data_IF_231216696634
#
_entry.id   IF_231216696634
#
_cell.length_a   1.000
_cell.length_b   1.000
_cell.length_c   1.000
_cell.angle_alpha   90.00
_cell.angle_beta   90.00
_cell.angle_gamma   90.00
#
_symmetry.space_group_name_H-M   'P 1'
#
loop_
_entity.id
_entity.type
_entity.pdbx_description
1 polymer ?
#
# COMPACT_ATOMS: atom_id res chain seq x y z
N UNK A 1 27.67 -88.66 -23.04
CA UNK A 1 28.25 -87.62 -24.26
C UNK A 1 27.24 -86.92 -25.15
N UNK A 2 27.82 -85.73 -25.28
CA UNK A 2 28.77 -84.93 -25.33
C UNK A 2 28.95 -83.39 -24.24
N UNK A 3 29.99 -83.17 -23.56
CA UNK A 3 30.66 -82.08 -23.86
C UNK A 3 30.30 -80.25 -23.73
N UNK A 4 31.05 -79.71 -23.51
CA UNK A 4 32.58 -79.54 -22.59
C UNK A 4 32.29 -77.86 -22.24
N UNK A 5 32.82 -77.44 -21.33
CA UNK A 5 33.64 -75.81 -21.14
C UNK A 5 34.27 -75.67 -22.14
N UNK A 6 34.60 -74.39 -22.68
CA UNK A 6 35.24 -73.10 -22.09
C UNK A 6 35.33 -71.82 -22.58
N UNK A 7 36.32 -71.28 -22.92
CA UNK A 7 36.63 -69.95 -21.62
C UNK A 7 36.81 -68.75 -22.00
N UNK A 8 37.29 -68.07 -20.48
CA UNK A 8 37.53 -66.95 -20.10
C UNK A 8 37.67 -65.88 -21.37
N UNK A 9 37.17 -64.23 -21.05
CA UNK A 9 38.14 -63.18 -20.66
C UNK A 9 39.31 -62.54 -21.93
N UNK A 10 39.88 -61.62 -22.28
CA UNK A 10 40.46 -60.84 -21.42
C UNK A 10 40.13 -59.05 -21.62
N UNK A 11 40.57 -58.17 -20.75
CA UNK A 11 41.01 -57.28 -20.29
C UNK A 11 40.64 -56.03 -21.67
N UNK A 12 40.03 -54.80 -21.01
CA UNK A 12 40.89 -54.09 -20.21
C UNK A 12 40.48 -52.63 -19.51
N UNK A 13 41.48 -52.12 -18.30
CA UNK A 13 41.63 -50.65 -17.98
C UNK A 13 40.59 -49.90 -16.52
N UNK A 14 41.27 -50.54 -15.38
CA UNK A 14 42.00 -49.61 -14.56
C UNK A 14 41.25 -47.96 -14.99
N UNK A 15 40.64 -47.76 -13.71
CA UNK A 15 41.19 -46.14 -13.02
C UNK A 15 40.27 -46.32 -11.73
N UNK A 16 41.15 -46.10 -10.31
CA UNK A 16 41.26 -45.33 -9.36
C UNK A 16 40.07 -44.33 -9.23
N UNK A 17 39.37 -44.68 -8.06
CA UNK A 17 39.22 -44.24 -6.55
C UNK A 17 38.65 -43.09 -6.10
N UNK A 18 37.57 -42.86 -4.89
CA UNK A 18 37.90 -42.44 -4.08
C UNK A 18 36.63 -41.14 -4.18
N UNK A 19 35.56 -40.92 -3.86
CA UNK A 19 34.77 -39.71 -3.16
C UNK A 19 33.27 -40.44 -2.99
N UNK A 20 32.77 -41.18 -2.28
CA UNK A 20 31.46 -41.39 -2.02
C UNK A 20 30.91 -41.68 -0.43
N UNK A 21 31.59 -40.80 0.60
CA UNK A 21 31.04 -40.21 1.48
C UNK A 21 31.19 -39.37 2.11
N UNK A 22 30.66 -38.06 1.17
CA UNK A 22 30.74 -36.45 1.68
C UNK A 22 29.41 -35.86 1.01
N UNK A 23 28.20 -36.76 0.96
CA UNK A 23 27.20 -36.37 0.10
C UNK A 23 25.92 -36.31 1.04
N UNK A 24 26.10 -37.15 1.93
CA UNK A 24 24.88 -37.49 2.60
C UNK A 24 25.22 -36.85 4.44
N UNK A 25 25.43 -35.79 4.17
CA UNK A 25 25.16 -34.71 5.33
C UNK A 25 24.96 -33.15 4.61
N UNK A 26 24.37 -33.47 3.36
CA UNK A 26 24.13 -32.04 2.89
C UNK A 26 22.89 -31.79 2.31
N UNK A 27 21.98 -32.46 3.02
CA UNK A 27 20.26 -32.60 2.62
C UNK A 27 19.66 -33.00 4.26
N UNK A 28 19.92 -32.31 5.12
CA UNK A 28 19.19 -32.23 6.29
C UNK A 28 19.28 -31.09 7.15
N UNK A 29 20.18 -30.12 6.41
CA UNK A 29 20.33 -28.64 6.81
C UNK A 29 19.66 -27.76 5.55
N UNK A 30 18.26 -27.74 5.39
CA UNK A 30 17.51 -26.70 4.84
C UNK A 30 16.01 -26.81 4.94
N UNK A 31 15.05 -26.97 5.97
CA UNK A 31 14.08 -27.17 6.22
C UNK A 31 13.47 -26.74 7.63
N UNK A 32 14.08 -25.56 7.85
CA UNK A 32 12.98 -24.54 8.60
C UNK A 32 12.96 -23.64 7.59
N UNK A 33 11.67 -24.07 6.79
CA UNK A 33 10.82 -23.04 6.20
C UNK A 33 10.00 -22.18 7.24
N UNK A 34 10.49 -21.13 7.76
CA UNK A 34 9.78 -20.47 8.48
C UNK A 34 8.70 -19.70 7.10
N UNK A 35 7.21 -20.10 8.18
CA UNK A 35 6.33 -19.49 6.80
C UNK A 35 6.22 -18.44 6.51
N UNK A 36 6.56 -18.00 5.39
CA UNK A 36 6.88 -16.45 5.41
C UNK A 36 5.31 -15.85 5.22
N UNK A 37 5.30 -14.84 5.85
CA UNK A 37 4.22 -14.11 6.05
C UNK A 37 3.46 -13.03 4.54
N UNK A 38 2.23 -13.12 4.59
CA UNK A 38 1.77 -12.34 3.03
C UNK A 38 2.35 -10.99 2.99
N UNK A 39 2.58 -10.24 4.28
CA UNK A 39 3.37 -9.18 4.13
C UNK A 39 4.60 -9.18 3.79
N UNK A 40 5.47 -9.78 4.16
CA UNK A 40 6.94 -10.59 3.95
C UNK A 40 7.05 -10.67 2.40
N UNK A 41 6.22 -11.52 1.86
CA UNK A 41 6.04 -11.87 0.61
C UNK A 41 5.50 -10.69 0.25
N UNK A 42 4.64 -9.60 0.28
CA UNK A 42 4.60 -8.47 -0.88
C UNK A 42 5.58 -7.75 -0.75
N UNK A 43 6.26 -7.05 0.31
CA UNK A 43 7.91 -6.71 0.28
C UNK A 43 8.77 -7.14 -0.79
N UNK A 44 8.91 -8.62 -0.62
CA UNK A 44 9.78 -9.27 -1.01
C UNK A 44 9.54 -9.71 -2.30
N UNK A 45 8.24 -9.61 -2.95
CA UNK A 45 7.96 -9.56 -4.38
C UNK A 45 8.47 -8.13 -5.13
N UNK A 46 8.70 -7.23 -4.05
CA UNK A 46 8.78 -5.90 -4.80
C UNK A 46 10.86 -5.55 -4.91
N UNK A 47 11.24 -6.25 -3.71
CA UNK A 47 12.38 -5.78 -3.25
C UNK A 47 13.49 -6.90 -3.36
N UNK A 48 14.04 -7.28 -3.73
CA UNK A 48 15.54 -7.63 -3.46
C UNK A 48 16.07 -8.00 -1.61
N UNK A 49 16.72 -9.42 -1.35
CA UNK A 49 16.90 -10.07 -0.26
C UNK A 49 18.01 -8.30 0.22
N UNK A 50 19.09 -8.22 -0.61
CA UNK A 50 19.84 -6.78 0.06
C UNK A 50 19.02 -5.38 -0.43
N UNK A 51 18.14 -5.32 -0.71
CA UNK A 51 17.59 -4.38 -0.10
C UNK A 51 17.56 -4.33 1.29
N UNK A 52 16.60 -5.12 1.57
CA UNK A 52 15.81 -5.25 3.45
C UNK A 52 17.36 -5.19 4.23
N UNK A 53 18.70 -5.91 3.41
CA UNK A 53 19.53 -5.39 4.67
C UNK A 53 20.19 -4.27 4.89
N UNK A 54 20.10 -3.61 3.35
CA UNK A 54 20.30 -2.30 2.98
C UNK A 54 19.73 -1.65 4.12
N UNK A 55 18.52 -1.52 4.04
CA UNK A 55 17.71 -0.54 5.01
C UNK A 55 17.39 -1.20 6.64
N UNK A 56 18.04 -2.14 7.21
CA UNK A 56 18.48 -2.56 8.29
C UNK A 56 19.34 -1.59 8.88
N UNK A 57 20.24 -1.74 8.24
CA UNK A 57 21.44 -0.91 8.95
C UNK A 57 21.55 0.70 8.79
N UNK A 58 20.57 1.23 8.48
CA UNK A 58 19.86 2.47 8.40
C UNK A 58 19.54 2.84 9.79
N UNK A 59 19.96 4.26 10.50
CA UNK A 59 20.27 4.43 12.16
C UNK A 59 19.06 4.94 12.48
N UNK A 60 17.80 4.85 11.39
CA UNK A 60 16.84 5.60 11.37
C UNK A 60 15.55 4.80 11.71
N UNK A 61 14.66 5.16 12.72
CA UNK A 61 13.30 4.57 13.04
C UNK A 61 12.47 5.22 11.92
N UNK A 62 12.00 3.74 11.51
CA UNK A 62 10.77 4.18 10.27
C UNK A 62 10.27 2.75 9.89
N UNK A 63 9.06 2.71 9.21
CA UNK A 63 8.43 1.65 8.77
C UNK A 63 7.82 2.12 7.50
N UNK A 64 7.95 0.37 6.46
CA UNK A 64 7.23 0.89 5.08
C UNK A 64 5.51 -0.33 5.13
N UNK A 65 5.06 0.60 4.71
CA UNK A 65 3.78 -0.34 4.45
C UNK A 65 2.81 -0.04 2.96
N UNK A 66 1.65 -1.65 2.98
CA UNK A 66 1.35 -1.44 1.50
C UNK A 66 0.18 -1.18 1.73
N UNK A 67 -0.43 -0.38 1.18
CA UNK A 67 -1.91 0.32 0.84
C UNK A 67 -2.57 -0.78 -0.10
N UNK A 68 -1.78 -1.49 -0.86
CA UNK A 68 -2.62 -2.85 -1.59
C UNK A 68 -3.28 -3.63 -0.77
N UNK A 69 -2.70 -4.11 0.57
CA UNK A 69 -2.72 -4.95 1.41
C UNK A 69 -4.50 -4.74 2.30
N UNK A 70 -4.95 -5.51 2.47
CA UNK A 70 -6.11 -5.22 3.33
C UNK A 70 -5.91 -4.77 4.79
N UNK A 71 -6.11 -3.34 5.29
CA UNK A 71 -5.75 -2.92 6.74
C UNK A 71 -4.70 -1.94 6.21
N UNK A 72 -4.23 -1.84 4.57
CA UNK A 72 -2.64 -1.35 4.58
C UNK A 72 -1.74 -1.50 6.33
N UNK A 73 -1.22 -2.62 5.70
CA UNK A 73 -0.26 -2.95 7.02
C UNK A 73 1.05 -2.64 6.87
N UNK A 74 2.10 -2.60 7.54
CA UNK A 74 3.22 -2.06 8.33
C UNK A 74 3.95 -3.79 7.78
N UNK A 75 4.49 -4.08 6.48
CA UNK A 75 5.48 -4.60 5.89
C UNK A 75 6.99 -4.60 5.82
N UNK A 76 7.48 -3.69 6.42
CA UNK A 76 8.65 -3.62 7.03
C UNK A 76 8.78 -2.86 8.22
N UNK A 77 9.89 -3.01 9.00
CA UNK A 77 10.10 -1.95 10.40
C UNK A 77 11.63 -2.16 10.63
N UNK A 78 12.45 -1.08 10.86
CA UNK A 78 13.51 -0.53 10.84
C UNK A 78 14.01 -1.44 12.76
N UNK A 79 15.30 -1.66 12.69
CA UNK A 79 15.72 -1.75 14.32
C UNK A 79 15.72 -1.22 15.02
N UNK A 80 16.15 0.47 14.40
CA UNK A 80 15.68 1.31 15.61
C UNK A 80 14.36 1.62 15.22
N UNK A 81 13.49 1.48 14.77
CA UNK A 81 11.69 1.48 15.33
C UNK A 81 11.74 0.62 16.58
N UNK A 82 12.16 -0.75 16.41
CA UNK A 82 11.69 -1.75 16.83
C UNK A 82 12.53 -1.31 18.44
N UNK A 83 13.59 -1.36 18.08
CA UNK A 83 14.03 -0.56 19.48
C UNK A 83 13.25 0.17 20.09
N UNK A 84 13.05 1.48 19.98
CA UNK A 84 12.39 2.32 20.03
C UNK A 84 10.90 2.47 20.81
N UNK A 85 10.11 1.57 19.99
CA UNK A 85 8.99 1.48 20.78
C UNK A 85 8.62 -0.29 21.56
N UNK A 86 9.54 -1.15 21.23
CA UNK A 86 9.73 -2.03 22.27
C UNK A 86 8.98 -3.34 21.51
N UNK A 87 8.59 -3.11 20.67
CA UNK A 87 7.99 -4.16 19.71
C UNK A 87 8.62 -4.70 19.23
N UNK A 88 8.41 -6.53 19.14
CA UNK A 88 9.15 -7.14 18.42
C UNK A 88 8.53 -7.51 16.83
N UNK A 89 9.49 -7.82 15.59
CA UNK A 89 9.21 -7.87 14.37
C UNK A 89 7.76 -8.86 14.09
N UNK A 90 7.28 -9.32 15.35
CA UNK A 90 6.08 -10.46 14.66
C UNK A 90 5.19 -10.16 15.32
N UNK A 91 4.77 -8.61 16.09
CA UNK A 91 4.37 -8.11 16.60
C UNK A 91 3.87 -6.61 16.19
N UNK A 92 4.99 -6.68 15.07
CA UNK A 92 4.48 -5.22 14.29
C UNK A 92 3.98 -5.25 12.84
N UNK A 93 5.10 -6.55 12.37
CA UNK A 93 4.67 -6.29 10.63
C UNK A 93 3.02 -7.10 10.47
N UNK A 94 2.37 -6.56 9.62
CA UNK A 94 0.99 -7.11 9.00
C UNK A 94 0.34 -6.37 10.30
N UNK A 95 0.51 -5.25 11.36
CA UNK A 95 -0.04 -4.44 11.67
C UNK A 95 -0.26 -2.89 11.01
N UNK A 96 -1.81 -2.56 11.16
CA UNK A 96 -1.73 -1.04 10.88
C UNK A 96 -1.13 0.09 11.83
N UNK A 97 -0.46 1.18 11.68
CA UNK A 97 0.06 1.98 12.47
C UNK A 97 -0.64 2.50 13.85
N UNK A 98 -2.02 2.49 13.46
CA UNK A 98 -3.07 2.48 14.48
C UNK A 98 -2.52 1.65 15.67
N UNK A 99 -1.55 0.98 16.16
CA UNK A 99 -1.25 0.06 17.19
C UNK A 99 -0.63 0.90 17.75
N UNK A 100 -0.20 1.10 17.46
CA UNK A 100 0.82 2.31 19.05
C UNK A 100 0.18 3.79 19.38
N UNK A 101 -1.04 3.79 18.72
CA UNK A 101 -2.31 5.25 19.00
C UNK A 101 -2.34 4.31 20.85
N UNK A 102 -2.91 5.24 21.47
CA UNK A 102 -3.57 5.04 22.85
C UNK A 102 -4.36 6.34 22.99
N UNK A 103 -4.67 6.40 24.43
CA UNK A 103 -6.06 6.94 24.73
C UNK A 103 -6.09 8.69 24.51
N UNK A 104 -4.70 8.72 24.99
CA UNK A 104 -4.64 10.51 24.80
C UNK A 104 -3.85 11.18 23.06
N UNK A 105 -3.44 10.31 22.28
CA UNK A 105 -3.45 10.79 20.94
C UNK A 105 -4.67 11.42 20.31
N UNK A 106 -3.87 12.27 20.02
CA UNK A 106 -4.81 13.40 19.09
C UNK A 106 -5.64 13.36 17.85
N UNK A 107 -6.82 12.75 18.02
CA UNK A 107 -7.29 12.61 16.91
C UNK A 107 -7.23 13.32 15.54
N UNK A 108 -7.20 14.71 16.08
CA UNK A 108 -7.07 15.70 14.76
C UNK A 108 -5.83 15.11 14.23
N UNK A 109 -4.64 15.04 14.10
CA UNK A 109 -3.37 14.37 13.78
C UNK A 109 -3.68 13.12 13.12
N UNK A 110 -4.19 12.58 13.87
CA UNK A 110 -4.62 10.98 13.44
C UNK A 110 -5.31 11.05 11.99
N UNK A 111 -6.34 12.09 11.90
CA UNK A 111 -7.31 12.22 10.70
C UNK A 111 -6.46 12.97 9.52
N UNK A 112 -5.38 13.93 9.92
CA UNK A 112 -4.69 14.56 8.61
C UNK A 112 -3.97 13.88 8.30
N UNK A 113 -3.51 12.10 8.77
CA UNK A 113 -2.41 11.31 8.45
C UNK A 113 -3.55 10.75 7.44
N UNK A 114 -4.47 10.51 8.07
CA UNK A 114 -5.58 9.36 7.04
C UNK A 114 -5.85 10.64 5.58
N UNK A 115 -5.95 11.53 5.97
CA UNK A 115 -6.25 12.10 4.98
C UNK A 115 -4.95 12.43 3.61
N UNK A 116 -3.63 12.20 4.16
CA UNK A 116 -2.70 12.46 3.39
C UNK A 116 -2.31 11.26 2.97
N UNK A 117 -2.79 10.21 3.98
CA UNK A 117 -2.92 8.59 2.87
C UNK A 117 -3.85 8.61 1.88
N UNK A 118 -5.23 9.01 1.91
CA UNK A 118 -5.81 9.48 0.58
C UNK A 118 -5.89 10.11 -0.09
N UNK A 119 -5.46 11.35 0.09
CA UNK A 119 -4.48 12.26 -1.00
C UNK A 119 -3.12 12.06 -1.40
N UNK A 120 -2.73 10.78 -1.26
CA UNK A 120 -1.14 10.50 -1.55
C UNK A 120 -0.38 11.65 -1.61
N UNK A 121 -0.37 12.51 -0.61
CA UNK A 121 0.64 13.17 -0.21
C UNK A 121 1.62 13.42 1.10
N UNK A 122 3.04 13.92 1.35
CA UNK A 122 3.53 13.65 2.33
C UNK A 122 2.95 14.08 3.24
N UNK A 123 3.06 14.41 4.56
CA UNK A 123 2.74 14.86 6.21
C UNK A 123 3.62 14.63 7.26
N UNK A 124 3.91 15.83 7.56
CA UNK A 124 4.52 16.10 8.73
C UNK A 124 4.03 16.34 10.11
N UNK A 125 3.68 15.61 11.07
CA UNK A 125 2.40 15.98 12.33
C UNK A 125 3.68 15.39 13.41
N UNK A 126 3.10 16.06 14.67
CA UNK A 126 3.58 15.89 15.83
C UNK A 126 2.23 14.65 16.62
N UNK A 127 2.57 13.37 16.65
CA UNK A 127 1.76 12.36 17.29
C UNK A 127 2.63 11.68 18.99
N UNK A 128 1.53 11.26 19.89
CA UNK A 128 1.79 11.22 20.79
C UNK A 128 1.69 9.61 20.63
N UNK A 129 2.51 8.69 20.65
CA UNK A 129 2.63 7.33 20.84
C UNK A 129 2.90 6.32 21.85
N UNK A 130 2.63 5.29 22.28
CA UNK A 130 2.35 4.09 23.04
C UNK A 130 3.97 3.58 22.64
N UNK A 131 5.06 3.04 24.04
CA UNK A 131 5.47 2.07 24.05
C UNK A 131 4.91 0.30 23.99
N UNK A 132 5.33 -0.68 23.86
CA UNK A 132 4.75 -1.85 24.14
C UNK A 132 4.55 -2.15 26.13
N UNK A 133 5.53 -1.10 26.95
CA UNK A 133 5.38 -1.27 28.07
C UNK A 133 4.03 -0.06 28.82
N UNK A 134 3.51 0.44 27.35
CA UNK A 134 2.48 1.59 27.59
C UNK A 134 2.57 2.75 28.10
N UNK A 135 3.95 3.23 28.08
CA UNK A 135 4.45 4.41 28.19
C UNK A 135 4.40 5.30 27.24
N UNK A 136 3.46 6.45 27.57
CA UNK A 136 3.48 7.16 26.30
C UNK A 136 4.58 7.93 26.03
N UNK A 137 4.73 8.43 24.42
CA UNK A 137 6.38 9.29 23.94
C UNK A 137 5.85 10.07 22.43
N UNK A 138 6.52 11.53 22.87
CA UNK A 138 6.08 11.77 21.10
C UNK A 138 7.33 11.39 20.54
N UNK A 139 6.18 11.84 19.46
CA UNK A 139 7.22 11.77 18.24
C UNK A 139 6.56 12.44 17.17
N UNK A 140 8.10 13.13 16.36
CA UNK A 140 7.19 13.80 14.53
C UNK A 140 7.44 12.65 13.87
N UNK A 141 6.21 12.71 13.10
CA UNK A 141 5.88 11.59 12.57
C UNK A 141 5.62 11.85 10.90
N UNK A 142 6.90 11.51 10.24
CA UNK A 142 6.85 11.87 9.07
C UNK A 142 6.46 10.93 7.93
N UNK A 143 5.54 11.08 7.06
CA UNK A 143 5.34 9.75 5.88
C UNK A 143 5.78 11.15 4.63
N UNK A 144 6.45 10.33 3.44
CA UNK A 144 6.01 10.37 2.34
C UNK A 144 5.42 8.61 1.67
N UNK A 145 4.32 9.10 0.35
CA UNK A 145 4.16 7.82 -0.06
C UNK A 145 5.30 7.59 -1.58
N UNK A 146 5.30 6.56 -1.54
CA UNK A 146 6.47 5.51 -2.73
C UNK A 146 5.90 5.72 -3.81
N UNK A 147 6.16 5.40 -4.93
CA UNK A 147 5.43 5.91 -6.41
C UNK A 147 6.14 5.21 -7.12
N UNK A 148 5.24 4.24 -8.02
CA UNK A 148 5.76 3.03 -8.95
C UNK A 148 6.29 3.84 -10.42
N UNK A 149 7.25 4.06 -10.84
CA UNK A 149 7.37 4.93 -11.81
C UNK A 149 6.48 4.65 -13.34
N UNK A 150 6.12 3.47 -13.53
CA UNK A 150 5.35 2.68 -14.77
C UNK A 150 4.24 3.94 -14.82
N UNK A 151 3.20 3.87 -14.11
CA UNK A 151 1.93 4.52 -13.82
C UNK A 151 1.66 5.23 -12.31
N UNK A 152 2.88 5.87 -12.17
CA UNK A 152 2.29 6.51 -10.91
C UNK A 152 1.80 6.16 -9.32
N UNK A 153 1.21 4.74 -9.68
CA UNK A 153 0.51 4.63 -8.27
C UNK A 153 1.32 4.59 -7.21
N UNK A 154 0.83 4.90 -6.08
CA UNK A 154 1.52 4.39 -4.83
C UNK A 154 1.43 3.20 -4.12
N UNK A 155 2.81 2.38 -4.46
CA UNK A 155 3.31 1.39 -4.01
C UNK A 155 3.53 1.16 -2.67
N UNK A 156 4.13 1.97 -1.72
CA UNK A 156 4.07 1.69 -0.18
C UNK A 156 4.24 3.59 -0.07
N UNK A 157 4.14 3.49 1.14
CA UNK A 157 4.69 4.38 2.48
C UNK A 157 5.39 4.47 3.41
N UNK A 158 6.58 5.17 3.37
CA UNK A 158 7.39 5.45 4.06
C UNK A 158 7.25 6.45 5.51
N UNK A 159 7.22 5.94 6.83
CA UNK A 159 6.55 6.22 7.66
C UNK A 159 8.15 6.59 8.62
N UNK A 160 8.32 8.15 8.85
CA UNK A 160 9.60 8.18 9.76
C UNK A 160 9.37 8.79 11.01
N UNK A 161 9.85 8.00 12.25
CA UNK A 161 9.67 8.49 13.25
C UNK A 161 10.72 8.98 14.41
N UNK A 162 10.82 10.22 14.60
CA UNK A 162 12.01 11.15 15.42
C UNK A 162 10.90 11.22 16.65
N UNK A 163 11.63 10.58 17.60
CA UNK A 163 11.04 10.77 19.37
C UNK A 163 11.90 12.26 19.44
N UNK A 164 10.55 13.28 20.22
CA UNK A 164 10.96 14.28 20.82
C UNK A 164 10.94 14.62 22.27
N UNK A 165 12.49 15.20 22.52
CA UNK A 165 12.72 15.47 23.51
C UNK A 165 12.10 16.32 24.35
N UNK A 166 11.17 16.04 25.37
CA UNK A 166 10.95 17.25 25.80
C UNK A 166 12.04 17.93 26.80
N UNK A 167 12.00 19.15 26.79
CA UNK A 167 13.33 19.73 27.70
C UNK A 167 12.45 19.75 29.18
N UNK A 168 12.67 18.97 30.25
CA UNK A 168 11.93 19.23 31.65
C UNK A 168 12.24 21.06 31.71
N UNK A 169 11.13 21.43 31.80
CA UNK A 169 10.84 23.04 32.73
C UNK A 169 11.79 22.75 34.22
N UNK A 170 13.06 22.20 34.47
CA UNK A 170 13.54 22.67 35.70
C UNK A 170 12.97 24.27 36.26
N UNK A 171 12.18 24.49 36.91
CA UNK A 171 11.76 25.45 37.61
C UNK A 171 12.81 25.49 38.92
N UNK A 172 13.86 25.81 38.25
CA UNK A 172 14.95 26.00 39.30
C UNK A 172 15.13 27.62 39.67
N UNK A 173 14.03 27.56 41.08
CA UNK A 173 13.82 28.79 41.89
C UNK A 173 14.40 27.99 43.39
N UNK A 174 15.70 28.08 43.19
CA UNK A 174 16.40 28.05 44.57
C UNK A 174 18.32 28.27 44.07
N UNK A 175 18.10 29.07 45.02
CA UNK A 175 19.74 29.49 45.26
C UNK A 175 20.84 28.51 46.11
N UNK A 176 22.02 28.28 45.28
CA UNK A 176 23.28 27.78 46.15
C UNK A 176 24.06 28.99 45.89
N UNK A 177 23.93 29.58 46.96
CA UNK A 177 25.67 30.57 47.35
C UNK A 177 25.28 31.10 48.91
N UNK A 178 26.03 30.02 49.25
CA UNK A 178 27.42 30.12 50.64
C UNK A 178 25.91 31.04 51.96
N UNK A 179 26.31 30.54 52.80
CA UNK A 179 27.08 31.24 54.20
C UNK A 179 26.78 30.09 54.90
N UNK A 180 27.50 30.13 56.18
CA UNK A 180 27.63 29.42 57.37
C UNK A 180 26.82 29.49 58.61
N UNK A 181 26.41 28.68 59.18
CA UNK A 181 25.81 28.66 60.67
C UNK A 181 25.51 27.45 61.50
N UNK A 182 26.18 26.98 62.12
CA UNK A 182 25.83 26.23 63.78
C UNK A 182 24.68 25.67 64.31
N UNK A 183 24.88 24.45 64.87
CA UNK A 183 24.31 24.24 66.01
C UNK A 183 22.71 23.67 66.27
N UNK A 184 22.80 22.51 66.35
CA UNK A 184 22.09 21.68 67.40
C UNK A 184 20.88 21.04 67.66
N UNK A 185 20.42 19.42 67.32
CA UNK A 185 19.42 18.83 68.68
C UNK A 185 18.15 19.06 68.20
N UNK A 186 17.46 17.50 68.02
CA UNK A 186 17.68 16.58 69.34
C UNK A 186 16.47 15.02 67.76
N UNK A 187 16.93 13.98 68.28
CA UNK A 187 15.24 13.07 68.56
C UNK A 187 14.00 12.58 68.91
N UNK A 188 13.48 12.75 67.67
CA UNK A 188 12.06 11.41 68.38
C UNK A 188 11.02 10.77 67.52
N UNK A 189 10.83 9.67 67.74
CA UNK A 189 10.20 8.14 67.33
C UNK A 189 8.87 8.58 66.78
N UNK A 190 8.87 7.65 65.36
CA UNK A 190 7.95 7.49 64.72
C UNK A 190 6.06 6.47 65.33
N UNK A 191 5.31 7.10 64.68
CA UNK A 191 4.36 6.04 63.78
C UNK A 191 2.89 6.71 64.48
N UNK A 192 2.30 6.46 62.78
CA UNK A 192 1.56 6.13 61.72
C UNK A 192 -0.32 6.40 62.69
N UNK A 193 -1.25 7.06 62.61
CA UNK A 193 -1.86 6.94 61.45
C UNK A 193 -3.08 7.65 61.41
N UNK A 194 -3.80 7.68 60.59
CA UNK A 194 -5.05 8.24 59.99
C UNK A 194 -5.67 9.84 60.26
N UNK A 195 -5.95 10.39 59.05
CA UNK A 195 -6.79 11.68 59.15
C UNK A 195 -7.06 11.61 57.66
N UNK A 196 -7.82 11.61 56.84
CA UNK A 196 -8.70 11.59 54.92
C UNK A 196 -7.30 13.03 54.76
N UNK A 197 -7.07 12.76 53.80
CA UNK A 197 -6.43 14.10 52.97
C UNK A 197 -7.17 13.59 51.25
N UNK A 198 -8.18 14.61 51.28
CA UNK A 198 -8.85 14.69 49.86
C UNK A 198 -7.64 14.87 48.63
N UNK A 199 -7.84 13.77 48.03
CA UNK A 199 -7.43 13.68 46.66
C UNK A 199 -7.48 14.87 45.85
N UNK A 200 -6.62 16.18 46.27
CA UNK A 200 -6.40 16.69 45.29
C UNK A 200 -5.94 16.37 44.19
N UNK A 201 -7.07 16.37 43.07
CA UNK A 201 -6.55 16.59 42.00
C UNK A 201 -6.10 17.76 41.10
N UNK A 202 -4.63 18.14 41.50
CA UNK A 202 -3.70 18.93 40.87
C UNK A 202 -2.18 18.66 40.67
N UNK A 203 -2.62 17.81 39.38
CA UNK A 203 -1.36 17.02 38.34
C UNK A 203 -1.71 17.60 37.20
N UNK A 204 -3.08 17.79 36.25
CA UNK A 204 -3.16 18.05 35.21
C UNK A 204 -1.61 18.83 34.59
N UNK A 205 -0.85 17.78 34.33
CA UNK A 205 0.43 18.19 33.61
C UNK A 205 -0.40 18.39 32.16
N UNK A 206 -0.17 19.26 31.34
CA UNK A 206 -0.63 19.74 29.81
C UNK A 206 0.37 18.82 29.06
N UNK A 207 -0.36 18.09 29.06
CA UNK A 207 -0.32 16.95 27.72
C UNK A 207 -0.73 17.12 26.89
N UNK A 208 -0.96 18.45 26.47
CA UNK A 208 -2.25 19.02 25.19
C UNK A 208 -0.95 19.49 24.13
N UNK A 209 0.04 19.61 23.98
CA UNK A 209 0.68 20.20 22.85
C UNK A 209 2.25 19.79 23.09
N UNK A 210 2.96 19.23 22.10
CA UNK A 210 4.22 19.23 22.01
C UNK A 210 4.75 19.68 20.63
N UNK A 211 5.77 20.30 20.08
CA UNK A 211 6.33 20.99 18.78
C UNK A 211 7.69 19.88 19.00
N UNK A 212 7.70 19.76 17.70
CA UNK A 212 9.01 19.19 17.53
C UNK A 212 10.21 20.34 16.83
N UNK A 213 11.30 20.31 17.38
CA UNK A 213 12.52 21.19 16.80
C UNK A 213 12.93 21.26 15.21
N UNK A 214 13.25 22.12 14.82
CA UNK A 214 13.82 22.64 13.12
C UNK A 214 15.24 21.21 13.51
N UNK A 215 15.76 20.96 14.02
CA UNK A 215 16.48 19.86 14.07
C UNK A 215 15.99 17.92 13.99
N UNK A 216 14.92 17.94 15.17
CA UNK A 216 14.25 16.75 14.53
C UNK A 216 13.55 16.99 13.20
N UNK A 217 13.18 17.92 12.83
CA UNK A 217 12.44 17.96 11.22
C UNK A 217 13.55 17.73 10.65
N UNK A 218 14.49 18.24 10.42
CA UNK A 218 15.82 17.59 9.72
C UNK A 218 15.98 16.80 9.58
N UNK A 219 16.10 15.83 10.87
CA UNK A 219 16.08 14.84 11.17
C UNK A 219 15.39 13.32 9.83
N UNK A 220 14.12 14.24 10.11
CA UNK A 220 13.25 12.85 9.70
C UNK A 220 13.42 13.33 8.27
N UNK A 221 13.58 14.56 7.81
CA UNK A 221 13.49 14.75 6.22
C UNK A 221 14.98 14.03 5.64
N UNK A 222 15.93 13.99 6.49
CA UNK A 222 16.90 13.19 5.97
C UNK A 222 16.62 11.95 6.14
N UNK A 223 16.06 10.82 7.28
CA UNK A 223 15.79 9.81 7.24
C UNK A 223 14.93 9.28 5.59
N UNK A 224 13.84 10.36 5.71
CA UNK A 224 12.99 9.96 4.13
C UNK A 224 13.86 9.96 3.44
N UNK A 225 14.88 10.66 3.22
CA UNK A 225 15.93 10.84 1.95
C UNK A 225 16.82 9.50 1.83
N UNK A 226 17.47 9.08 2.80
CA UNK A 226 17.93 7.70 3.13
C UNK A 226 17.74 6.60 2.64
N UNK A 227 16.04 6.32 2.98
CA UNK A 227 15.18 5.56 2.79
C UNK A 227 14.87 5.22 1.56
N UNK A 228 14.49 6.31 0.77
CA UNK A 228 14.06 6.75 -0.68
C UNK A 228 15.23 6.23 -1.37
N UNK A 229 16.46 6.91 -1.54
CA UNK A 229 17.85 6.10 -1.94
C UNK A 229 17.75 5.30 -2.28
N UNK A 230 17.48 4.00 -0.81
CA UNK A 230 18.10 2.68 -0.74
C UNK A 230 16.75 1.87 -1.89
N UNK A 231 15.33 2.34 -1.56
CA UNK A 231 14.44 1.80 -2.26
C UNK A 231 14.73 2.35 -3.93
N UNK A 232 15.19 3.64 -4.22
CA UNK A 232 15.44 3.65 -5.43
C UNK A 232 16.33 2.83 -5.94
N UNK A 233 17.79 2.70 -5.44
CA UNK A 233 19.19 1.98 -5.67
C UNK A 233 18.57 1.04 -6.21
N UNK A 234 17.95 0.26 -5.59
CA UNK A 234 17.81 -1.39 -5.76
C UNK A 234 16.80 -2.04 -6.15
N UNK A 235 15.74 -0.73 -6.84
CA UNK A 235 14.62 -0.66 -7.18
C UNK A 235 14.83 -0.71 -9.21
N UNK A 236 16.21 0.22 -9.37
CA UNK A 236 17.05 0.21 -10.55
C UNK A 236 17.04 -1.48 -10.95
N UNK A 237 17.54 -2.34 -10.22
CA UNK A 237 18.07 -3.89 -10.38
C UNK A 237 17.68 -4.59 -10.71
N UNK A 238 15.97 -4.01 -10.23
CA UNK A 238 14.94 -5.60 -10.40
C UNK A 238 14.12 -4.79 -11.63
N UNK A 239 14.29 -4.21 -12.04
CA UNK A 239 13.51 -3.38 -13.55
C UNK A 239 11.94 -2.88 -12.95
N UNK A 240 11.75 -2.67 -11.64
CA UNK A 240 10.90 -1.66 -11.11
C UNK A 240 11.11 -0.60 -10.64
N UNK A 241 11.06 0.77 -11.71
CA UNK A 241 11.81 1.80 -10.80
C UNK A 241 10.80 2.70 -9.58
N UNK A 242 11.25 2.83 -8.54
CA UNK A 242 10.16 3.68 -7.84
C UNK A 242 10.83 5.50 -7.74
N UNK A 243 9.98 6.20 -7.44
CA UNK A 243 10.18 7.20 -7.75
C UNK A 243 9.44 8.28 -6.30
N UNK A 244 9.64 9.36 -5.61
CA UNK A 244 9.28 10.22 -5.07
C UNK A 244 8.04 11.04 -5.72
N UNK A 245 8.53 11.20 -6.64
CA UNK A 245 7.26 12.25 -7.41
C UNK A 245 6.47 11.59 -8.29
N UNK A 246 5.19 11.43 -8.51
CA UNK A 246 4.42 10.96 -9.37
C UNK A 246 4.15 11.07 -10.43
N UNK A 247 5.08 10.28 -11.44
CA UNK A 247 4.78 10.55 -13.18
C UNK A 247 3.85 9.96 -13.59
N UNK A 248 3.54 10.61 -14.42
CA UNK A 248 2.32 10.68 -14.85
C UNK A 248 2.66 10.21 -16.26
N UNK A 249 2.29 9.18 -17.09
CA UNK A 249 2.05 8.64 -18.55
C UNK A 249 1.71 10.03 -19.50
N UNK A 250 2.55 10.83 -20.19
CA UNK A 250 1.63 12.27 -20.84
C UNK A 250 0.36 11.67 -21.18
N UNK A 251 -0.51 12.22 -20.34
CA UNK A 251 -1.78 12.76 -21.40
C UNK A 251 -3.05 11.74 -20.51
N UNK A 252 -2.29 10.49 -19.35
CA UNK A 252 -3.30 10.12 -18.70
C UNK A 252 -3.40 11.04 -17.18
N UNK A 253 -4.78 10.73 -16.37
CA UNK A 253 -4.81 11.33 -15.34
C UNK A 253 -4.51 9.99 -14.24
N UNK A 254 -3.52 10.24 -13.40
CA UNK A 254 -3.42 8.94 -12.51
C UNK A 254 -4.35 8.97 -11.23
N UNK A 255 -5.36 8.36 -11.16
CA UNK A 255 -5.98 7.77 -9.86
C UNK A 255 -5.61 7.61 -8.69
N UNK A 256 -6.06 8.03 -7.73
CA UNK A 256 -5.58 7.24 -6.61
C UNK A 256 -5.44 5.96 -5.89
N UNK A 257 -4.52 5.42 -6.10
CA UNK A 257 -4.21 4.26 -5.10
C UNK A 257 -5.77 4.04 -4.27
N UNK A 258 -5.88 4.38 -3.34
CA UNK A 258 -7.46 4.20 -2.79
C UNK A 258 -8.54 4.03 -3.78
N UNK A 259 -8.61 4.81 -4.71
CA UNK A 259 -9.68 3.99 -6.01
C UNK A 259 -9.47 3.26 -6.51
N UNK A 260 -8.13 3.37 -6.98
CA UNK A 260 -7.23 1.87 -8.02
C UNK A 260 -7.76 0.95 -7.34
N UNK A 261 -7.59 0.54 -5.86
CA UNK A 261 -7.28 -0.64 -5.08
C UNK A 261 -8.73 -1.20 -4.95
N UNK A 262 -9.72 0.14 -4.49
CA UNK A 262 -11.27 -0.17 -4.81
C UNK A 262 -11.76 -0.89 -6.05
N UNK A 263 -11.41 -0.35 -7.28
CA UNK A 263 -11.59 -0.71 -8.52
C UNK A 263 -11.23 -1.93 -8.82
N UNK A 264 -10.29 -2.41 -8.11
CA UNK A 264 -9.33 -3.92 -8.25
C UNK A 264 -10.04 -4.92 -8.00
N UNK A 265 -10.64 -4.80 -6.63
CA UNK A 265 -11.81 -5.56 -6.20
C UNK A 265 -12.94 -5.93 -7.41
N UNK A 266 -12.81 -5.47 -7.97
CA UNK A 266 -14.59 -5.66 -8.89
C UNK A 266 -13.71 -6.81 -10.64
N UNK A 267 -14.07 -7.87 -10.24
CA UNK A 267 -14.16 -9.45 -11.06
C UNK A 267 -14.67 -8.72 -12.54
N UNK A 268 -15.44 -8.07 -12.63
CA UNK A 268 -15.99 -8.04 -14.34
C UNK A 268 -15.29 -6.83 -14.89
N UNK A 269 -15.88 -7.25 -16.35
CA UNK A 269 -15.08 -6.18 -17.34
C UNK A 269 -15.70 -4.90 -17.20
N UNK A 270 -14.84 -4.12 -16.99
CA UNK A 270 -15.15 -2.38 -16.77
C UNK A 270 -14.06 -1.69 -17.09
N UNK A 271 -14.15 -0.39 -17.70
CA UNK A 271 -13.35 0.82 -18.02
C UNK A 271 -13.83 1.89 -17.17
N UNK A 272 -13.11 2.85 -16.61
CA UNK A 272 -13.57 4.33 -16.03
C UNK A 272 -12.74 5.02 -17.74
N UNK A 273 -13.71 5.91 -17.66
CA UNK A 273 -12.99 7.18 -18.65
C UNK A 273 -13.52 8.51 -18.21
N UNK A 274 -12.54 9.28 -18.17
CA UNK A 274 -12.45 10.79 -17.81
C UNK A 274 -13.26 12.03 -18.79
N UNK A 275 -14.45 12.20 -18.64
CA UNK A 275 -15.16 13.24 -19.09
C UNK A 275 -14.21 14.86 -19.14
N UNK A 276 -13.44 14.60 -18.46
CA UNK A 276 -13.24 16.03 -18.22
C UNK A 276 -12.04 16.27 -19.09
N UNK A 277 -11.46 15.49 -19.70
CA UNK A 277 -9.73 15.35 -20.41
C UNK A 277 -10.10 15.55 -21.92
N UNK A 278 -9.54 16.25 -23.06
CA UNK A 278 -9.63 15.32 -24.49
C UNK A 278 -10.16 14.38 -24.77
N UNK A 279 -11.07 14.13 -25.78
CA UNK A 279 -11.16 13.11 -25.93
C UNK A 279 -11.91 11.76 -25.04
N UNK A 280 -11.66 11.81 -24.00
CA UNK A 280 -12.62 11.58 -23.18
C UNK A 280 -11.26 9.87 -23.30
N UNK A 281 -10.46 10.23 -22.56
CA UNK A 281 -9.55 9.02 -22.16
C UNK A 281 -10.03 7.69 -21.79
N UNK A 282 -9.70 6.62 -21.46
CA UNK A 282 -9.56 5.56 -20.45
C UNK A 282 -8.89 5.96 -19.38
N UNK A 283 -8.94 5.83 -18.09
CA UNK A 283 -7.97 6.58 -16.90
C UNK A 283 -8.34 5.29 -16.25
N UNK A 284 -8.86 4.07 -15.67
CA UNK A 284 -8.37 2.98 -15.78
C UNK A 284 -9.41 1.64 -16.33
N UNK A 285 -8.50 0.09 -16.61
CA UNK A 285 -8.85 -0.49 -17.13
C UNK A 285 -8.87 -1.75 -15.87
N UNK A 286 -10.46 -2.65 -16.32
CA UNK A 286 -10.41 -3.33 -15.06
C UNK A 286 -9.23 -4.82 -15.66
N UNK A 287 -8.91 -6.12 -15.02
CA UNK A 287 -7.82 -7.05 -15.34
C UNK A 287 -9.57 -7.51 -16.50
N UNK A 288 -10.70 -8.06 -16.14
CA UNK A 288 -11.33 -8.57 -16.64
C UNK A 288 -11.08 -7.69 -18.08
N UNK A 289 -10.94 -6.81 -18.17
CA UNK A 289 -11.28 -5.72 -19.43
C UNK A 289 -10.32 -6.36 -20.27
N UNK A 290 -9.01 -6.00 -20.07
CA UNK A 290 -7.57 -6.61 -20.42
C UNK A 290 -7.47 -7.88 -21.31
N UNK A 291 -8.19 -9.09 -20.54
CA UNK A 291 -8.65 -10.11 -20.49
C UNK A 291 -9.47 -10.47 -21.91
N UNK A 292 -10.67 -9.81 -21.72
CA UNK A 292 -11.62 -9.75 -22.90
C UNK A 292 -10.72 -8.98 -23.91
N UNK A 293 -10.78 -8.06 -24.13
CA UNK A 293 -10.46 -7.64 -25.23
C UNK A 293 -8.60 -7.86 -25.51
N UNK A 294 -8.41 -8.55 -24.95
CA UNK A 294 -6.60 -8.68 -25.28
C UNK A 294 -5.66 -7.85 -24.96
N UNK A 295 -5.96 -6.28 -25.20
CA UNK A 295 -5.25 -5.46 -25.15
C UNK A 295 -4.51 -5.27 -23.62
N UNK A 296 -3.29 -5.08 -23.80
CA UNK A 296 -2.22 -4.43 -22.87
C UNK A 296 -2.34 -3.13 -22.04
N UNK A 297 -2.14 -3.15 -20.58
CA UNK A 297 -2.83 -1.75 -19.73
C UNK A 297 -2.26 -0.77 -20.38
N UNK A 298 -0.84 -0.81 -21.03
CA UNK A 298 -0.32 0.66 -21.43
C UNK A 298 -0.72 0.68 -23.07
N UNK A 299 -1.57 -0.38 -23.65
CA UNK A 299 -2.14 0.36 -25.53
C UNK A 299 -3.38 0.87 -24.69
N UNK A 300 -4.11 0.65 -23.50
CA UNK A 300 -5.78 1.19 -23.25
C UNK A 300 -5.68 2.32 -22.55
N UNK A 301 -4.55 2.42 -21.55
CA UNK A 301 -4.78 3.80 -20.89
C UNK A 301 -4.02 5.04 -21.65
N UNK A 302 -5.32 6.06 -21.22
CA UNK A 302 -4.78 7.25 -22.14
C UNK A 302 -5.93 7.53 -23.43
N UNK A 303 -6.19 6.34 -23.79
CA UNK A 303 -7.09 5.91 -25.58
C UNK A 303 -8.33 6.26 -24.98
N UNK A 304 -9.13 6.40 -26.11
CA UNK A 304 -10.66 6.43 -25.91
C UNK A 304 -11.09 5.03 -26.75
N UNK A 305 -11.79 4.35 -26.00
CA UNK A 305 -12.50 3.37 -26.00
C UNK A 305 -12.99 3.09 -27.93
N UNK A 306 -12.92 4.15 -29.11
CA UNK A 306 -13.06 4.25 -29.94
C UNK A 306 -12.54 2.90 -30.46
N UNK A 307 -11.01 2.65 -30.29
CA UNK A 307 -10.09 1.89 -30.66
C UNK A 307 -10.82 0.47 -30.91
N UNK A 308 -11.58 -0.05 -30.03
CA UNK A 308 -12.64 -1.53 -29.99
C UNK A 308 -13.29 -1.45 -31.28
N UNK A 309 -13.46 -0.24 -32.00
CA UNK A 309 -14.49 -0.03 -33.10
C UNK A 309 -13.65 -0.59 -34.49
N UNK A 310 -14.59 -0.70 -35.34
CA UNK A 310 -14.35 -1.22 -36.36
C UNK A 310 -14.98 -1.10 -37.57
N UNK A 311 -15.06 -1.20 -38.81
CA UNK A 311 -15.73 -1.15 -39.96
C UNK A 311 -16.94 -2.20 -39.77
N UNK A 312 -17.15 -3.12 -39.25
CA UNK A 312 -18.44 -3.63 -38.84
C UNK A 312 -19.29 -2.89 -37.58
N UNK A 313 -19.07 -2.16 -37.07
CA UNK A 313 -19.82 -0.93 -35.99
C UNK A 313 -20.66 -0.68 -36.36
N UNK A 314 -21.59 -0.49 -35.87
CA UNK A 314 -22.93 0.17 -36.71
C UNK A 314 -23.05 1.61 -36.37
N UNK A 315 -22.79 2.60 -37.13
CA UNK A 315 -23.06 3.81 -36.97
C UNK A 315 -24.02 4.51 -36.28
N UNK A 316 -25.44 3.74 -36.25
CA UNK A 316 -26.69 4.17 -35.37
C UNK A 316 -26.35 4.17 -34.00
N UNK A 317 -25.88 3.10 -33.70
CA UNK A 317 -25.04 2.46 -32.41
C UNK A 317 -24.37 3.53 -31.42
N UNK A 318 -23.20 4.01 -32.28
CA UNK A 318 -22.68 4.78 -32.51
C UNK A 318 -22.89 6.31 -31.62
N UNK A 319 -23.59 6.83 -32.90
CA UNK A 319 -24.82 7.71 -32.67
C UNK A 319 -25.43 7.61 -31.25
N UNK A 320 -25.94 6.48 -30.87
CA UNK A 320 -26.62 6.78 -29.52
C UNK A 320 -25.64 6.72 -27.96
N UNK A 321 -24.66 5.70 -28.61
CA UNK A 321 -23.88 6.06 -27.52
C UNK A 321 -23.32 7.87 -27.38
N UNK A 322 -23.05 8.30 -28.52
CA UNK A 322 -22.47 9.49 -28.34
C UNK A 322 -23.77 10.83 -27.37
N UNK A 323 -24.98 10.45 -28.21
CA UNK A 323 -25.92 11.06 -27.83
C UNK A 323 -26.44 10.98 -26.11
N UNK A 324 -26.27 9.80 -25.80
CA UNK A 324 -26.40 9.35 -24.25
C UNK A 324 -25.19 10.22 -23.35
N UNK A 325 -23.91 9.57 -23.82
CA UNK A 325 -22.71 10.43 -23.57
C UNK A 325 -22.81 12.22 -23.18
N UNK A 326 -23.34 12.67 -24.07
CA UNK A 326 -23.46 14.21 -24.09
C UNK A 326 -24.49 14.38 -23.44
N UNK A 327 -25.92 13.60 -22.96
CA UNK A 327 -26.84 13.85 -22.25
C UNK A 327 -26.50 13.37 -20.65
N UNK A 328 -25.85 12.86 -20.31
CA UNK A 328 -24.80 12.47 -19.03
C UNK A 328 -26.12 11.33 -18.96
N UNK A 329 -26.94 10.81 -19.99
CA UNK A 329 -27.48 9.81 -19.21
C UNK A 329 -27.26 8.22 -19.61
N UNK A 330 -27.48 7.27 -19.12
CA UNK A 330 -27.10 5.87 -19.17
C UNK A 330 -27.94 5.12 -20.27
N UNK A 331 -26.79 4.50 -20.59
CA UNK A 331 -27.70 3.36 -21.96
C UNK A 331 -26.83 1.79 -22.20
N UNK A 332 -27.78 1.09 -22.59
CA UNK A 332 -27.11 -0.18 -22.85
C UNK A 332 -26.78 -0.24 -24.32
N UNK A 333 -26.35 -0.60 -24.62
CA UNK A 333 -26.44 -0.72 -26.30
C UNK A 333 -25.31 -2.26 -26.97
N UNK A 334 -25.89 -2.74 -27.93
CA UNK A 334 -25.10 -4.17 -28.20
C UNK A 334 -23.99 -3.59 -29.36
N UNK A 335 -22.98 -3.43 -29.29
CA UNK A 335 -21.69 -3.23 -30.57
C UNK A 335 -20.79 -4.21 -31.22
N UNK A 336 -20.69 -4.77 -32.25
CA UNK A 336 -19.46 -5.11 -32.57
C UNK A 336 -18.14 -4.54 -32.32
N UNK A 337 -17.55 -5.35 -31.71
CA UNK A 337 -16.21 -4.95 -31.49
C UNK A 337 -14.95 -6.17 -31.69
N UNK A 338 -13.33 -5.34 -31.84
CA UNK A 338 -12.79 -6.18 -32.04
C UNK A 338 -11.78 -6.01 -31.45
N UNK A 339 -10.97 -8.04 -31.17
CA UNK A 339 -10.04 -8.11 -29.63
C UNK A 339 -8.47 -8.05 -30.69
N UNK A 340 -7.92 -7.43 -29.87
CA UNK A 340 -6.32 -7.29 -29.85
C UNK A 340 -5.71 -9.01 -29.93
N UNK A 341 -6.29 -9.68 -29.64
CA UNK A 341 -6.02 -11.25 -29.74
C UNK A 341 -5.36 -11.61 -31.45
N UNK A 342 -4.12 -12.46 -31.49
CA UNK A 342 -3.38 -12.71 -32.80
C UNK A 342 -4.50 -12.71 -33.78
N UNK A 343 -5.80 -13.23 -33.75
CA UNK A 343 -6.95 -13.32 -34.76
C UNK A 343 -7.46 -12.19 -35.13
N UNK A 344 -7.11 -10.94 -34.39
CA UNK A 344 -7.78 -9.97 -34.73
C UNK A 344 -9.48 -10.01 -34.92
N UNK A 345 -10.28 -11.48 -33.75
CA UNK A 345 -11.95 -11.50 -33.60
C UNK A 345 -12.29 -10.42 -33.46
N UNK A 346 -13.92 -10.43 -33.85
CA UNK A 346 -14.85 -10.15 -33.30
C UNK A 346 -15.58 -10.39 -32.30
N UNK A 347 -16.19 -9.84 -31.51
CA UNK A 347 -17.35 -10.20 -30.56
C UNK A 347 -18.23 -9.06 -30.29
N UNK A 348 -19.35 -9.43 -29.73
CA UNK A 348 -20.52 -8.63 -29.68
C UNK A 348 -20.58 -7.89 -28.47
N UNK A 349 -20.50 -6.64 -28.04
CA UNK A 349 -20.31 -6.20 -26.74
C UNK A 349 -21.64 -5.72 -26.19
N UNK A 350 -22.22 -6.31 -25.26
CA UNK A 350 -23.34 -5.27 -24.58
C UNK A 350 -22.59 -4.82 -23.65
N UNK A 351 -22.45 -3.47 -24.04
CA UNK A 351 -21.92 -2.03 -23.45
C UNK A 351 -22.81 -1.50 -23.02
N UNK A 352 -22.90 -1.71 -20.92
CA UNK A 352 -23.34 -0.28 -20.43
C UNK A 352 -22.74 1.18 -19.90
N UNK A 353 -23.19 2.06 -20.75
CA UNK A 353 -22.40 3.15 -20.30
C UNK A 353 -23.25 3.93 -19.46
N UNK A 354 -22.65 4.42 -18.00
CA UNK A 354 -23.28 5.08 -16.97
C UNK A 354 -22.67 6.58 -16.40
N UNK A 355 -22.71 7.74 -15.96
CA UNK A 355 -22.12 9.02 -15.42
C UNK A 355 -22.24 8.04 -14.67
N UNK A 356 -20.91 8.48 -13.95
CA UNK A 356 -20.08 8.34 -12.28
C UNK A 356 -19.35 9.79 -11.77
N UNK A 357 -21.04 9.89 -10.76
CA UNK A 357 -20.59 11.27 -10.13
C UNK A 357 -19.66 11.74 -8.68
N UNK A 358 -18.98 12.51 -8.59
CA UNK A 358 -17.96 12.73 -7.41
C UNK A 358 -19.67 13.29 -6.05
N UNK A 359 -19.04 13.37 -4.94
CA UNK A 359 -19.71 13.97 -3.74
C UNK A 359 -20.56 15.58 -4.06
N UNK A 360 -19.76 16.03 -4.87
CA UNK A 360 -20.28 17.28 -5.42
C UNK A 360 -21.73 17.23 -6.35
N UNK A 361 -22.18 15.84 -6.91
CA UNK A 361 -22.94 15.44 -7.36
C UNK A 361 -22.65 16.21 -9.59
N UNK A 362 -21.13 16.74 -9.53
CA UNK A 362 -20.90 16.67 -11.18
C UNK A 362 -20.46 15.04 -11.40
N UNK A 363 -20.36 15.07 -12.77
CA UNK A 363 -20.11 14.04 -13.63
C UNK A 363 -18.79 13.08 -13.91
N UNK A 364 -18.23 12.98 -12.70
CA UNK A 364 -16.18 12.83 -12.29
C UNK A 364 -15.85 11.78 -13.62
N UNK A 365 -16.73 10.79 -14.11
CA UNK A 365 -16.23 9.54 -14.78
C UNK A 365 -17.45 8.84 -15.71
N UNK A 366 -17.53 8.10 -16.55
CA UNK A 366 -18.08 7.62 -17.10
C UNK A 366 -17.37 6.54 -16.90
N UNK A 367 -18.50 5.19 -16.97
CA UNK A 367 -18.16 3.68 -16.66
C UNK A 367 -18.85 2.75 -17.73
N UNK A 368 -17.80 2.67 -18.54
CA UNK A 368 -17.91 1.31 -19.40
C UNK A 368 -17.55 0.00 -19.04
N UNK A 369 -19.39 -0.74 -19.01
CA UNK A 369 -19.18 -2.05 -18.68
C UNK A 369 -19.59 -3.05 -19.41
N UNK A 370 -18.39 -3.92 -20.01
CA UNK A 370 -18.71 -5.07 -21.31
C UNK A 370 -18.83 -6.09 -20.84
N UNK A 371 -20.14 -6.44 -21.70
CA UNK A 371 -20.47 -7.95 -21.69
C UNK A 371 -19.97 -8.75 -22.77
N UNK A 372 -19.27 -10.06 -23.10
CA UNK A 372 -19.66 -10.65 -24.65
C UNK A 372 -20.93 -11.43 -24.40
N UNK A 373 -21.31 -11.13 -25.27
CA UNK A 373 -22.68 -11.43 -25.54
C UNK A 373 -22.37 -12.82 -26.33
N UNK A 374 -22.96 -14.05 -25.99
CA UNK A 374 -22.73 -15.32 -26.70
C UNK A 374 -23.91 -15.40 -27.47
N UNK A 375 -23.78 -16.01 -28.27
CA UNK A 375 -24.90 -16.61 -29.68
C UNK A 375 -25.68 -17.51 -29.09
N UNK A 376 -26.13 -18.23 -27.61
CA UNK A 376 -26.40 -19.36 -27.45
C UNK A 376 -27.26 -19.41 -26.18
N UNK A 377 -28.72 -19.53 -26.26
CA UNK A 377 -29.65 -19.82 -25.58
C UNK A 377 -29.60 -20.76 -24.94
N UNK A 378 -28.91 -20.88 -23.54
CA UNK A 378 -28.82 -21.85 -22.55
C UNK A 378 -29.46 -21.24 -21.25
N UNK A 379 -31.14 -21.49 -21.16
CA UNK A 379 -31.65 -21.67 -19.45
C UNK A 379 -30.53 -22.49 -18.42
N UNK A 380 -29.51 -21.58 -17.85
CA UNK A 380 -28.99 -21.57 -16.45
C UNK A 380 -30.06 -20.23 -15.44
N UNK A 381 -29.99 -20.57 -14.57
CA UNK A 381 -30.08 -19.80 -13.44
C UNK A 381 -29.14 -18.32 -13.72
N UNK A 382 -28.45 -17.84 -14.68
CA UNK A 382 -27.55 -16.87 -14.29
C UNK A 382 -28.02 -15.68 -14.34
N UNK A 383 -27.77 -15.01 -13.30
CA UNK A 383 -28.37 -13.39 -13.09
C UNK A 383 -27.93 -12.36 -14.91
N UNK A 384 -29.06 -11.88 -14.91
CA UNK A 384 -29.40 -11.18 -15.93
C UNK A 384 -27.86 -10.60 -16.44
N UNK A 385 -27.16 -10.43 -17.66
CA UNK A 385 -26.74 -9.77 -17.89
C UNK A 385 -26.90 -7.87 -17.96
N UNK A 386 -27.71 -7.61 -17.53
CA UNK A 386 -28.04 -5.85 -17.10
C UNK A 386 -27.98 -5.98 -15.74
N UNK A 387 -28.31 -7.02 -14.68
CA UNK A 387 -28.54 -7.09 -13.60
C UNK A 387 -26.76 -7.10 -13.48
N UNK A 388 -25.93 -7.87 -13.68
CA UNK A 388 -24.68 -8.14 -13.75
C UNK A 388 -24.00 -6.48 -13.68
N UNK A 389 -24.19 -5.76 -14.72
CA UNK A 389 -23.66 -5.13 -15.39
C UNK A 389 -24.05 -3.21 -14.09
N UNK A 390 -25.29 -3.37 -13.63
CA UNK A 390 -26.08 -2.66 -12.85
C UNK A 390 -25.05 -2.71 -11.34
N UNK A 391 -24.51 -4.39 -11.25
CA UNK A 391 -23.94 -4.45 -9.93
C UNK A 391 -22.49 -3.57 -10.30
N UNK A 392 -21.75 -3.48 -11.27
CA UNK A 392 -20.69 -3.03 -11.27
C UNK A 392 -20.72 -1.61 -11.51
N UNK A 393 -21.65 -0.61 -11.86
CA UNK A 393 -21.98 0.51 -12.14
C UNK A 393 -22.02 0.79 -10.80
N UNK A 394 -22.98 -0.09 -9.68
CA UNK A 394 -23.13 0.55 -7.92
C UNK A 394 -21.72 0.28 -7.29
N UNK A 395 -20.89 -0.88 -7.74
CA UNK A 395 -19.42 -0.79 -6.96
C UNK A 395 -18.60 0.49 -7.10
N UNK A 396 -18.45 0.75 -8.35
CA UNK A 396 -17.90 2.11 -9.18
C UNK A 396 -18.23 3.27 -8.89
N UNK A 397 -19.83 3.54 -8.63
CA UNK A 397 -20.31 4.56 -7.89
C UNK A 397 -20.03 4.77 -6.54
N UNK A 398 -19.94 3.62 -5.37
CA UNK A 398 -19.53 3.85 -4.59
C UNK A 398 -17.50 3.65 -4.07
N UNK A 399 -17.28 3.05 -4.80
CA UNK A 399 -15.58 3.55 -5.10
C UNK A 399 -15.20 4.76 -5.19
N UNK A 400 -15.96 5.47 -6.36
CA UNK A 400 -15.56 6.58 -6.43
C UNK A 400 -16.10 7.75 -5.43
N UNK A 401 -17.35 7.54 -5.03
CA UNK A 401 -17.86 8.60 -4.22
C UNK A 401 -17.09 8.46 -2.82
N UNK A 402 -16.63 7.45 -2.28
CA UNK A 402 -15.30 7.38 -1.15
C UNK A 402 -14.43 8.27 -1.01
N UNK A 403 -13.99 8.16 -2.56
CA UNK A 403 -12.72 9.11 -2.77
C UNK A 403 -12.93 10.06 -2.93
N UNK A 404 -13.81 10.79 -2.59
CA UNK A 404 -14.38 12.38 -2.68
C UNK A 404 -15.26 12.58 -1.90
N UNK A 405 -14.81 11.90 -0.69
CA UNK A 405 -15.93 12.29 0.56
C UNK A 405 -15.30 13.17 1.57
N UNK A 406 -13.86 14.07 1.71
CA UNK A 406 -13.78 13.96 2.57
C UNK A 406 -12.97 15.76 2.38
N UNK A 407 -13.59 16.71 1.76
CA UNK A 407 -13.20 17.73 1.36
C UNK A 407 -14.53 18.54 2.06
N UNK A 408 -14.58 18.40 2.99
CA UNK A 408 -15.99 18.92 4.18
C UNK A 408 -15.54 19.38 5.60
#
# INVERSE_FOLDING_TARGET
MPKSQNPHVPLALKRRRTRTRTVIVAFECFATTMSITLEEESFNARYSLWTKEALEELPHNFTITDPFLSGHPIVFASPGFLKMTGYTPQEVIGRNGRAFQGPKTNRRSVMEIREAIREERSVQVTLLNYRKSGSPFWILFHMVPVFEKDDGRVIHFVGVQVPISRKEHRTNGDMSEMVFGSCRGEVFVQRKRVLQVECNEQGLEDWEHCEASESEKLKAVEAINNVLSILKRYSEFAGGLVCEKRYCLRGAECLSSSLVISLGRIKQSFVLTNPCLPDMPIVYASDAFLTLTGYKREEVLGQNCRFLNGVDSDSSVLYKMKECILKRQPCTVQVQNYSNRKDKSTFWNLLHISPVRNASGKTAYFVGVQVEASCRNSECKEVRPETKQLSVVGAVRVAVRSSFMVTC
#
